data_IF_078730738417
#
_entry.id   IF_078730738417
#
_cell.length_a   1.000
_cell.length_b   1.000
_cell.length_c   1.000
_cell.angle_alpha   90.00
_cell.angle_beta   90.00
_cell.angle_gamma   90.00
#
_symmetry.space_group_name_H-M   'P 1'
#
loop_
_entity.id
_entity.type
_entity.pdbx_description
1 polymer ?
#
# COMPACT_ATOMS: atom_id res chain seq x y z
N UNK A 1 -28.65 19.20 18.19
CA UNK A 1 -28.27 18.06 18.32
C UNK A 1 -28.41 16.91 17.39
N UNK A 2 -29.56 16.92 16.71
CA UNK A 2 -30.12 15.85 15.79
C UNK A 2 -29.35 15.76 14.85
N UNK A 3 -29.41 17.14 14.14
CA UNK A 3 -28.40 16.99 12.74
C UNK A 3 -27.16 17.36 12.77
N UNK A 4 -26.79 17.10 13.46
CA UNK A 4 -25.29 17.10 13.63
C UNK A 4 -24.96 15.57 13.76
N UNK A 5 -25.54 14.89 14.43
CA UNK A 5 -25.96 13.51 14.78
C UNK A 5 -26.16 12.94 13.09
N UNK A 6 -27.50 13.35 12.08
CA UNK A 6 -27.50 12.87 10.96
C UNK A 6 -26.43 13.20 9.76
N UNK A 7 -25.79 14.41 10.05
CA UNK A 7 -24.62 14.73 8.97
C UNK A 7 -23.28 13.79 9.34
N UNK A 8 -23.15 13.27 10.31
CA UNK A 8 -22.49 12.39 11.06
C UNK A 8 -22.49 10.60 10.64
N UNK A 9 -24.08 9.97 10.80
CA UNK A 9 -24.17 9.24 9.99
C UNK A 9 -24.53 8.92 8.61
N UNK A 10 -24.57 10.50 8.24
CA UNK A 10 -24.55 10.36 6.45
C UNK A 10 -23.23 10.45 5.97
N UNK A 11 -22.15 10.85 6.52
CA UNK A 11 -20.87 10.33 5.77
C UNK A 11 -20.32 8.97 6.08
N UNK A 12 -20.72 8.54 6.98
CA UNK A 12 -20.33 7.24 7.59
C UNK A 12 -20.89 6.33 6.19
N UNK A 13 -21.87 6.50 5.80
CA UNK A 13 -22.60 5.82 4.55
C UNK A 13 -22.14 5.71 3.30
N UNK A 14 -20.90 6.48 3.20
CA UNK A 14 -20.20 6.93 1.84
C UNK A 14 -18.70 5.79 2.23
N UNK A 15 -18.19 5.72 3.12
CA UNK A 15 -17.08 4.77 3.13
C UNK A 15 -17.04 3.49 2.56
N UNK A 16 -17.94 2.74 1.97
CA UNK A 16 -18.13 1.42 1.62
C UNK A 16 -18.07 1.77 -0.33
N UNK A 17 -18.12 2.88 -0.54
CA UNK A 17 -18.07 3.36 -2.04
C UNK A 17 -16.37 3.49 -2.62
N UNK A 18 -15.89 3.66 -1.84
CA UNK A 18 -14.42 4.01 -2.01
C UNK A 18 -13.29 2.55 -1.92
N UNK A 19 -14.34 1.30 -2.10
CA UNK A 19 -13.52 -0.05 -2.33
C UNK A 19 -13.33 -0.09 -3.79
N UNK A 20 -12.10 0.54 -4.30
CA UNK A 20 -11.79 0.77 -5.61
C UNK A 20 -10.63 -0.99 -5.68
N UNK A 21 -11.03 -1.46 -7.44
CA UNK A 21 -9.98 -2.52 -7.47
C UNK A 21 -8.99 -1.74 -8.02
N UNK A 22 -7.76 -1.42 -7.84
CA UNK A 22 -6.89 -0.89 -7.77
C UNK A 22 -6.74 -1.62 -9.11
N UNK A 23 -5.98 -1.13 -10.16
CA UNK A 23 -5.49 -1.44 -11.48
C UNK A 23 -4.47 -2.57 -11.69
N UNK A 24 -4.59 -3.56 -12.56
CA UNK A 24 -4.51 -4.94 -12.94
C UNK A 24 -3.03 -4.85 -12.75
N UNK A 25 -1.78 -5.03 -11.60
CA UNK A 25 -0.39 -5.01 -11.96
C UNK A 25 -0.02 -6.50 -12.47
N UNK A 26 1.02 -6.51 -13.23
CA UNK A 26 1.10 -7.05 -14.56
C UNK A 26 2.51 -8.31 -13.42
N UNK A 27 2.45 -9.55 -13.92
CA UNK A 27 3.72 -10.31 -13.29
C UNK A 27 5.25 -9.72 -14.10
N UNK A 28 5.11 -9.29 -15.19
CA UNK A 28 6.32 -8.32 -15.93
C UNK A 28 6.42 -7.53 -14.76
N UNK A 29 5.72 -6.36 -14.50
CA UNK A 29 6.14 -5.34 -13.66
C UNK A 29 5.96 -5.54 -12.51
N UNK A 30 5.87 -6.51 -11.33
CA UNK A 30 6.58 -7.09 -9.97
C UNK A 30 7.93 -7.64 -10.61
N UNK A 31 7.92 -8.11 -11.04
CA UNK A 31 9.67 -8.57 -11.12
C UNK A 31 10.07 -7.52 -11.60
N UNK A 32 9.73 -6.75 -12.52
CA UNK A 32 10.43 -5.15 -12.72
C UNK A 32 11.21 -4.53 -11.25
N UNK A 33 9.58 -4.41 -10.40
CA UNK A 33 9.83 -3.24 -9.76
C UNK A 33 10.99 -4.28 -8.11
N UNK A 34 10.78 -5.66 -8.24
CA UNK A 34 11.57 -6.58 -7.24
C UNK A 34 13.07 -6.03 -7.91
N UNK A 35 13.51 -5.98 -9.34
CA UNK A 35 14.80 -5.81 -9.90
C UNK A 35 15.53 -4.48 -9.12
N UNK A 36 14.97 -3.74 -8.99
CA UNK A 36 14.98 -2.04 -8.51
C UNK A 36 14.98 -2.16 -7.15
N UNK A 37 14.44 -3.08 -6.41
CA UNK A 37 14.26 -3.50 -4.68
C UNK A 37 15.80 -3.92 -4.50
N UNK A 38 15.89 -4.95 -5.22
CA UNK A 38 17.47 -5.69 -5.10
C UNK A 38 18.30 -4.72 -5.58
N UNK A 39 18.38 -4.53 -6.55
CA UNK A 39 19.45 -3.35 -6.77
C UNK A 39 20.13 -2.41 -5.68
N UNK A 40 18.76 -2.18 -4.96
CA UNK A 40 18.87 -1.12 -3.93
C UNK A 40 19.15 -1.81 -2.87
N UNK A 41 19.34 -2.96 -2.63
CA UNK A 41 19.87 -3.56 -1.11
C UNK A 41 18.70 -5.25 -0.70
N UNK A 42 17.68 -4.35 -0.98
CA UNK A 42 16.36 -5.52 -0.52
C UNK A 42 16.33 -6.63 -1.05
N UNK A 43 16.29 -7.79 -0.47
CA UNK A 43 16.37 -9.06 -0.45
C UNK A 43 14.95 -9.64 0.03
N UNK A 44 13.85 -9.80 -1.37
CA UNK A 44 12.52 -10.63 -0.69
C UNK A 44 12.96 -11.87 -0.88
N UNK A 45 13.81 -12.52 -0.69
CA UNK A 45 13.96 -14.33 -0.26
C UNK A 45 14.10 -14.57 1.21
N UNK A 46 14.58 -13.34 1.99
CA UNK A 46 15.28 -14.23 3.31
C UNK A 46 13.69 -13.71 4.11
N UNK A 47 13.67 -14.66 5.16
CA UNK A 47 12.83 -14.17 6.18
C UNK A 47 13.45 -13.39 6.87
N UNK A 48 12.52 -11.98 6.80
CA UNK A 48 13.45 -10.45 7.41
C UNK A 48 12.10 -10.19 8.47
N UNK A 49 12.05 -10.40 10.09
CA UNK A 49 11.52 -10.29 11.19
C UNK A 49 11.19 -8.68 11.58
N UNK A 50 11.68 -7.71 10.40
CA UNK A 50 11.64 -6.29 10.10
C UNK A 50 11.10 -5.89 9.16
N UNK A 51 10.32 -6.99 8.41
CA UNK A 51 9.04 -6.88 7.56
C UNK A 51 8.26 -6.38 7.99
N UNK A 52 7.72 -5.11 7.99
CA UNK A 52 7.79 -4.22 6.78
C UNK A 52 8.55 -3.51 6.81
N UNK A 53 9.46 -3.03 7.89
CA UNK A 53 10.11 -1.73 7.79
C UNK A 53 11.41 -1.42 6.87
N UNK A 54 11.87 -2.42 6.85
CA UNK A 54 13.17 -3.27 5.59
C UNK A 54 12.27 -2.29 4.06
N UNK A 55 11.33 -3.08 3.52
CA UNK A 55 11.22 -2.37 2.25
C UNK A 55 10.92 -1.34 2.33
N UNK A 56 10.01 -0.13 3.21
CA UNK A 56 9.73 0.82 3.38
C UNK A 56 10.78 1.90 3.47
N UNK A 57 12.23 1.35 3.87
CA UNK A 57 13.26 2.34 4.28
C UNK A 57 14.40 2.18 2.51
N UNK A 58 13.63 0.90 2.23
CA UNK A 58 14.18 0.49 0.29
C UNK A 58 13.72 1.45 -0.48
N UNK A 59 12.42 1.71 -0.45
CA UNK A 59 11.50 2.37 -1.09
C UNK A 59 11.62 3.91 -1.19
N UNK A 60 12.45 4.20 0.01
CA UNK A 60 12.56 5.94 0.25
C UNK A 60 14.01 6.36 -0.24
N UNK A 61 14.90 5.00 -0.83
CA UNK A 61 16.19 5.42 -1.38
C UNK A 61 15.80 5.05 -2.76
N UNK A 62 14.65 4.64 -3.49
CA UNK A 62 14.85 4.54 -4.90
C UNK A 62 13.74 5.66 -4.90
N UNK A 63 13.39 6.53 -3.95
CA UNK A 63 12.66 7.95 -4.64
C UNK A 63 13.43 8.96 -4.70
#
# INVERSE_FOLDING_TARGET
MKLLINVVCAAIALVPLMSHASESITRAQVIKDLEQLETAGYNPGVADDSYPENLEQVLQTIR
#
